data_IF_396727017991
#
_entry.id   IF_396727017991
#
_cell.length_a   1.000
_cell.length_b   1.000
_cell.length_c   1.000
_cell.angle_alpha   90.00
_cell.angle_beta   90.00
_cell.angle_gamma   90.00
#
_symmetry.space_group_name_H-M   'P 1'
#
loop_
_entity.id
_entity.type
_entity.pdbx_description
1 polymer ?
#
# COMPACT_ATOMS: atom_id res chain seq x y z
N UNK A 1 18.37 -2.44 4.94
CA UNK A 1 16.72 -2.70 4.83
C UNK A 1 15.87 -1.99 4.20
N UNK A 2 15.34 -2.91 3.54
CA UNK A 2 14.48 -2.52 2.30
C UNK A 2 13.09 -3.06 2.82
N UNK A 3 12.16 -2.28 2.72
CA UNK A 3 10.74 -2.91 3.67
C UNK A 3 9.43 -2.56 2.79
N UNK A 4 8.85 -3.73 2.13
CA UNK A 4 7.86 -3.43 1.55
C UNK A 4 6.17 -3.46 2.35
N UNK A 5 5.09 -3.11 2.60
CA UNK A 5 4.38 -2.96 3.27
C UNK A 5 3.00 -3.07 2.54
N UNK A 6 2.27 -4.01 1.90
CA UNK A 6 1.06 -4.29 0.91
C UNK A 6 -0.36 -4.55 2.30
N UNK A 7 -1.58 -4.65 1.65
CA UNK A 7 -2.43 -4.59 2.26
C UNK A 7 -3.64 -3.87 1.62
N UNK A 8 -5.39 -4.28 1.84
CA UNK A 8 -6.25 -3.40 1.35
C UNK A 8 -6.21 -2.33 2.44
N UNK A 9 -6.92 -1.45 1.75
CA UNK A 9 -7.25 -0.04 2.77
C UNK A 9 -7.86 -0.39 4.39
N UNK A 10 -7.61 0.95 4.71
CA UNK A 10 -8.48 0.26 6.04
C UNK A 10 -7.27 -0.84 6.87
N UNK A 11 -6.40 -1.46 6.96
CA UNK A 11 -5.47 -2.47 7.54
C UNK A 11 -4.35 -1.75 8.04
N UNK A 12 -4.22 -0.21 7.62
CA UNK A 12 -3.08 0.47 9.12
C UNK A 12 -2.25 0.12 8.48
N UNK A 13 -1.48 -0.43 7.09
CA UNK A 13 -0.29 0.15 6.35
C UNK A 13 0.56 1.68 6.60
N UNK A 14 0.23 2.09 6.14
CA UNK A 14 0.64 3.66 6.50
C UNK A 14 0.61 4.45 7.62
N UNK A 15 -0.10 3.77 9.11
CA UNK A 15 0.54 3.65 10.22
C UNK A 15 1.97 3.03 10.58
N UNK A 16 1.64 1.97 10.28
CA UNK A 16 3.07 0.84 10.46
C UNK A 16 4.13 1.02 9.44
N UNK A 17 4.22 1.87 8.70
CA UNK A 17 5.28 2.65 7.40
C UNK A 17 5.77 3.44 8.45
N UNK A 18 4.90 4.45 8.88
CA UNK A 18 4.92 5.73 9.61
C UNK A 18 6.18 5.24 10.95
N UNK A 19 5.42 4.44 11.61
CA UNK A 19 5.94 3.85 12.66
C UNK A 19 7.46 2.87 12.38
N UNK A 20 7.55 2.51 11.26
CA UNK A 20 8.42 1.65 11.42
C UNK A 20 10.05 2.93 10.88
N UNK A 21 9.12 3.51 9.87
CA UNK A 21 10.16 4.66 9.63
C UNK A 21 10.54 5.77 10.57
N UNK A 22 10.38 6.24 11.41
CA UNK A 22 10.32 6.70 12.95
C UNK A 22 11.54 6.28 13.42
N UNK A 23 11.26 4.66 14.07
CA UNK A 23 11.78 3.77 14.77
C UNK A 23 13.00 3.43 14.22
N UNK A 24 13.39 3.38 12.62
CA UNK A 24 14.60 2.58 12.02
C UNK A 24 15.26 3.73 11.53
N UNK A 25 14.72 5.06 11.49
CA UNK A 25 15.15 6.07 10.51
C UNK A 25 15.82 6.14 9.34
N UNK A 26 14.58 5.38 8.60
CA UNK A 26 14.30 5.05 7.09
C UNK A 26 13.10 5.65 6.34
N UNK A 27 13.55 6.14 5.34
CA UNK A 27 12.71 6.85 4.68
C UNK A 27 11.59 6.19 4.09
N UNK A 28 10.28 6.58 4.32
CA UNK A 28 9.25 6.15 3.91
C UNK A 28 8.49 6.99 2.66
N UNK A 29 8.37 5.69 1.63
CA UNK A 29 6.97 5.89 0.67
C UNK A 29 5.99 5.68 0.40
N UNK A 30 4.67 6.71 0.58
CA UNK A 30 3.41 6.14 0.38
C UNK A 30 3.16 5.93 -1.06
N UNK A 31 2.66 4.63 -1.70
CA UNK A 31 2.58 4.52 -3.34
C UNK A 31 1.90 5.09 -4.17
N UNK A 32 0.23 5.95 -2.71
CA UNK A 32 -0.59 6.19 -3.28
C UNK A 32 -0.13 8.08 -3.69
N UNK A 33 0.72 8.53 -3.14
CA UNK A 33 1.41 9.85 -3.35
C UNK A 33 1.85 9.80 -4.69
N UNK A 34 3.00 8.78 -4.99
CA UNK A 34 3.35 8.54 -6.15
C UNK A 34 2.58 8.48 -7.69
N UNK A 35 1.73 8.73 -7.97
CA UNK A 35 0.27 9.09 -8.47
C UNK A 35 0.46 10.20 -9.00
N UNK A 36 0.99 11.09 -8.24
CA UNK A 36 0.53 12.48 -8.21
C UNK A 36 2.13 13.12 -8.86
N UNK A 37 2.19 14.06 -10.08
CA UNK A 37 3.34 14.87 -10.14
C UNK A 37 3.19 16.04 -9.38
N UNK A 38 2.26 16.38 -8.87
CA UNK A 38 1.42 17.73 -8.15
C UNK A 38 0.37 17.25 -7.49
N UNK A 39 0.28 16.96 -6.13
CA UNK A 39 -0.61 15.86 -5.02
C UNK A 39 -1.93 16.71 -5.73
N UNK A 40 -3.28 15.74 -5.46
CA UNK A 40 -4.27 16.39 -6.22
C UNK A 40 -4.58 17.34 -7.41
N UNK A 41 -3.88 17.37 -8.30
CA UNK A 41 -3.45 18.07 -9.29
C UNK A 41 -3.41 17.75 -10.59
N UNK A 42 -2.16 17.33 -10.74
CA UNK A 42 -1.36 16.68 -11.92
C UNK A 42 -0.84 15.08 -11.76
N UNK A 43 -1.92 14.20 -12.34
CA UNK A 43 -1.61 12.70 -12.29
C UNK A 43 -0.18 12.32 -13.23
N UNK A 44 0.56 11.64 -12.45
CA UNK A 44 1.77 11.12 -13.40
C UNK A 44 1.12 9.84 -14.29
N UNK A 45 1.90 9.51 -15.63
CA UNK A 45 1.55 8.36 -16.05
C UNK A 45 1.63 6.83 -15.35
N UNK A 46 1.17 5.90 -15.79
CA UNK A 46 1.20 4.27 -15.59
C UNK A 46 2.89 4.04 -15.41
N UNK A 47 3.31 4.26 -16.57
CA UNK A 47 5.09 4.47 -16.41
C UNK A 47 5.96 4.99 -15.70
N UNK A 48 5.31 6.29 -15.92
CA UNK A 48 6.15 6.96 -14.76
C UNK A 48 6.69 6.98 -13.76
N UNK A 49 4.99 6.78 -12.51
CA UNK A 49 4.93 6.17 -11.48
C UNK A 49 5.99 4.72 -11.53
N UNK A 50 5.74 4.06 -12.11
CA UNK A 50 7.08 2.73 -12.40
C UNK A 50 7.87 3.03 -11.99
N UNK A 51 8.61 3.94 -12.70
CA UNK A 51 9.67 3.90 -12.99
C UNK A 51 9.94 5.19 -10.94
N UNK A 52 9.37 5.94 -11.08
CA UNK A 52 9.47 6.49 -9.50
C UNK A 52 9.51 5.34 -8.31
N UNK A 53 8.87 4.40 -8.61
CA UNK A 53 9.34 2.63 -7.49
C UNK A 53 10.46 2.54 -8.09
N UNK A 54 10.98 2.49 -9.49
CA UNK A 54 12.09 1.68 -9.50
C UNK A 54 13.25 2.72 -9.06
N UNK A 55 13.07 4.00 -9.07
CA UNK A 55 14.12 4.96 -8.47
C UNK A 55 14.38 4.88 -6.86
N UNK A 56 13.01 4.99 -6.55
CA UNK A 56 13.25 4.45 -4.66
C UNK A 56 14.06 3.01 -4.42
N UNK A 57 13.79 1.98 -5.01
CA UNK A 57 14.38 0.56 -4.87
C UNK A 57 15.84 0.57 -5.68
N UNK A 58 16.06 2.19 -5.61
CA UNK A 58 17.92 2.05 -6.31
C UNK A 58 18.23 2.26 -4.95
N UNK A 59 17.83 3.12 -3.60
CA UNK A 59 18.49 3.43 -2.62
C UNK A 59 18.61 2.03 -1.79
N UNK A 60 19.72 2.32 -0.97
CA UNK A 60 20.63 1.30 -0.26
C UNK A 60 19.60 0.67 1.07
N UNK A 61 18.59 1.22 1.76
CA UNK A 61 17.36 1.80 2.45
C UNK A 61 16.11 2.13 2.19
N UNK A 62 14.88 1.74 2.23
CA UNK A 62 13.46 2.56 1.94
C UNK A 62 12.32 1.34 2.77
N UNK A 63 11.92 2.42 2.94
CA UNK A 63 10.12 1.53 3.21
C UNK A 63 9.07 2.49 2.06
N UNK A 64 8.47 1.03 1.51
CA UNK A 64 7.57 1.29 0.49
C UNK A 64 5.81 0.58 1.45
N UNK A 65 4.71 1.63 1.07
CA UNK A 65 3.76 1.13 1.28
C UNK A 65 2.73 1.23 0.28
N UNK A 66 1.76 0.17 -0.17
CA UNK A 66 0.87 0.24 -1.14
C UNK A 66 0.04 -0.50 -0.89
N UNK A 67 -1.15 -0.82 -2.13
CA UNK A 67 -2.09 -1.91 -2.80
C UNK A 67 -1.59 -2.21 -3.80
N UNK A 68 -0.88 -1.47 -4.65
CA UNK A 68 -0.36 -1.73 -6.22
C UNK A 68 -0.07 -3.26 -6.23
N UNK A 69 -0.53 -4.07 -6.25
CA UNK A 69 1.01 -5.41 -7.29
C UNK A 69 1.84 -5.33 -8.25
N UNK A 70 1.20 -4.57 -9.28
CA UNK A 70 1.42 -3.96 -10.35
C UNK A 70 2.39 -3.10 -10.51
N UNK A 71 1.86 -1.93 -9.65
CA UNK A 71 3.00 -0.92 -9.64
C UNK A 71 3.90 -0.74 -8.89
N UNK A 72 3.89 -2.08 -7.65
CA UNK A 72 4.88 -2.09 -7.04
C UNK A 72 5.81 -3.55 -6.89
N UNK A 73 5.94 -3.81 -8.39
CA UNK A 73 6.92 -5.03 -8.57
C UNK A 73 8.12 -4.95 -8.52
N UNK A 74 8.66 -3.61 -8.56
CA UNK A 74 10.29 -4.00 -8.25
C UNK A 74 10.37 -3.60 -6.98
N UNK A 75 9.28 -2.87 -5.79
CA UNK A 75 9.84 -3.47 -4.62
C UNK A 75 9.38 -4.62 -3.71
N UNK A 76 8.21 -5.17 -4.37
CA UNK A 76 8.30 -6.34 -3.89
C UNK A 76 9.49 -7.56 -4.60
N UNK A 77 10.08 -7.13 -5.46
CA UNK A 77 11.68 -7.66 -6.00
C UNK A 77 12.73 -7.55 -5.26
N UNK A 78 12.85 -6.07 -4.68
CA UNK A 78 14.01 -5.70 -3.89
C UNK A 78 13.66 -5.34 -2.67
N UNK A 79 12.70 -5.96 -1.89
CA UNK A 79 12.49 -5.78 -0.21
C UNK A 79 13.42 -7.16 0.04
N UNK A 80 13.80 -6.55 1.28
CA UNK A 80 14.77 -7.57 2.07
C UNK A 80 13.30 -8.31 3.16
N UNK A 81 12.34 -6.97 3.47
CA UNK A 81 11.23 -8.01 4.66
C UNK A 81 9.93 -7.52 3.48
N UNK A 82 9.28 -8.29 3.23
CA UNK A 82 7.29 -8.18 2.65
C UNK A 82 6.61 -8.09 4.53
N UNK A 83 5.86 -7.36 4.24
CA UNK A 83 4.70 -7.02 5.84
C UNK A 83 3.42 -6.86 4.41
N UNK A 84 2.65 -8.14 5.01
CA UNK A 84 1.66 -8.06 4.08
C UNK A 84 0.52 -7.95 5.58
N UNK A 85 -0.76 -6.86 5.42
CA UNK A 85 -1.51 -6.82 6.61
C UNK A 85 -2.52 -7.86 6.03
N UNK A 86 -3.14 -8.43 6.59
CA UNK A 86 -4.08 -9.44 6.64
C UNK A 86 -5.07 -8.81 8.00
N UNK A 87 -5.41 -7.78 7.91
CA UNK A 87 -6.69 -7.30 8.90
C UNK A 87 -7.81 -7.27 8.66
N UNK A 88 -8.92 -8.02 9.71
CA UNK A 88 -9.82 -8.46 9.14
C UNK A 88 -10.95 -7.25 8.40
N UNK A 89 -11.75 -7.53 7.76
CA UNK A 89 -12.86 -6.72 7.15
C UNK A 89 -13.60 -5.64 7.61
N UNK A 90 -13.99 -5.77 8.63
CA UNK A 90 -15.34 -4.92 9.34
C UNK A 90 -14.43 -3.99 9.78
N UNK A 91 -12.67 -4.68 10.95
CA UNK A 91 -11.99 -3.72 11.01
C UNK A 91 -11.09 -2.65 10.21
N UNK A 92 -10.72 -3.42 8.63
CA UNK A 92 -11.04 -1.68 7.84
C UNK A 92 -11.73 -1.11 7.31
N UNK A 93 -13.10 -1.65 7.10
CA UNK A 93 -14.38 -1.07 7.07
C UNK A 93 -15.00 0.42 8.57
N UNK A 94 -14.71 -0.09 9.58
CA UNK A 94 -15.05 0.67 10.92
C UNK A 94 -13.66 2.04 10.78
N UNK A 95 -12.48 1.67 9.96
CA UNK A 95 -11.43 2.14 10.33
C UNK A 95 -11.35 3.46 9.09
N UNK A 96 -11.72 3.16 8.14
CA UNK A 96 -12.52 3.78 6.82
C UNK A 96 -13.40 4.65 7.18
N UNK A 97 -14.50 4.27 8.06
CA UNK A 97 -15.41 5.39 8.60
C UNK A 97 -15.06 6.11 9.35
N UNK A 98 -14.35 5.86 10.34
CA UNK A 98 -14.04 6.52 11.22
C UNK A 98 -13.18 7.27 11.34
N UNK A 99 -12.21 7.44 9.82
CA UNK A 99 -11.43 8.27 9.28
C UNK A 99 -11.89 9.26 8.50
N UNK A 100 -12.89 9.06 7.84
CA UNK A 100 -14.00 9.84 7.19
C UNK A 100 -14.53 11.15 8.29
N UNK A 101 -14.91 10.50 9.16
CA UNK A 101 -15.80 11.54 10.41
C UNK A 101 -14.98 12.20 11.06
N UNK A 102 -13.53 11.31 11.48
CA UNK A 102 -12.51 12.15 12.54
C UNK A 102 -11.68 13.06 11.96
N UNK A 103 -11.40 13.31 10.98
CA UNK A 103 -10.05 13.72 9.58
C UNK A 103 -10.68 15.02 9.47
N UNK A 104 -9.68 16.22 9.50
CA UNK A 104 -10.03 16.97 8.64
C UNK A 104 -10.22 17.08 7.03
N UNK A 105 -11.73 17.30 6.73
CA UNK A 105 -11.65 17.23 5.53
C UNK A 105 -11.08 17.99 4.58
N UNK A 106 -10.20 17.37 3.69
CA UNK A 106 -9.83 17.62 2.45
C UNK A 106 -10.37 17.43 1.37
N UNK A 107 -9.76 18.43 0.20
CA UNK A 107 -10.58 18.66 -1.22
C UNK A 107 -10.72 17.02 -1.62
N UNK A 108 -11.64 16.74 -1.81
CA UNK A 108 -12.48 15.37 -2.02
C UNK A 108 -12.76 14.18 -1.50
N UNK A 109 -12.60 14.39 0.18
CA UNK A 109 -13.27 13.54 1.11
C UNK A 109 -14.86 13.32 1.22
N UNK A 110 -15.12 12.85 0.47
CA UNK A 110 -16.60 12.55 0.65
C UNK A 110 -16.89 11.11 0.87
N UNK A 111 -18.33 11.51 1.48
CA UNK A 111 -19.11 9.80 2.56
C UNK A 111 -19.14 9.20 1.06
N UNK A 112 -19.37 9.21 -0.13
CA UNK A 112 -19.62 8.48 -1.24
C UNK A 112 -18.03 7.58 -1.74
N UNK A 113 -17.00 9.06 -1.76
CA UNK A 113 -15.79 8.28 -1.49
C UNK A 113 -15.16 7.26 -0.60
N UNK A 114 -16.05 7.39 0.68
CA UNK A 114 -15.46 6.21 2.22
C UNK A 114 -16.42 5.12 2.13
N UNK A 115 -17.85 5.03 1.30
CA UNK A 115 -18.55 4.04 0.70
C UNK A 115 -17.66 3.45 -0.30
N UNK A 116 -17.47 3.76 -1.10
CA UNK A 116 -16.60 3.17 -2.80
C UNK A 116 -15.19 2.31 -2.06
N UNK A 117 -14.77 3.09 -0.72
CA UNK A 117 -13.51 2.63 -0.44
C UNK A 117 -14.15 0.82 0.19
N UNK A 118 -14.96 1.09 0.67
CA UNK A 118 -15.83 -0.01 1.96
C UNK A 118 -16.05 -1.29 1.04
N UNK A 119 -16.62 -1.34 -0.35
CA UNK A 119 -17.39 -1.39 -1.86
C UNK A 119 -15.99 -2.45 -2.18
N UNK A 120 -14.65 -1.89 -2.15
CA UNK A 120 -13.34 -2.14 -2.60
C UNK A 120 -12.45 -3.38 -1.71
N UNK A 121 -12.65 -2.77 -0.42
CA UNK A 121 -12.38 -3.80 0.80
C UNK A 121 -13.26 -5.59 0.47
N UNK A 122 -14.32 -5.39 0.48
CA UNK A 122 -15.12 -6.40 0.29
C UNK A 122 -14.72 -6.87 -1.37
N UNK A 123 -14.88 -6.58 -2.53
CA UNK A 123 -14.14 -7.16 -3.23
C UNK A 123 -12.43 -7.48 -3.22
N UNK A 124 -11.90 -7.14 -2.33
CA UNK A 124 -10.58 -7.49 -2.33
C UNK A 124 -10.37 -8.92 -2.08
N UNK A 125 -11.40 -9.52 -1.17
CA UNK A 125 -11.30 -10.72 -0.58
C UNK A 125 -12.34 -11.53 -0.85
N UNK A 126 -13.40 -11.01 -2.17
CA UNK A 126 -13.98 -11.91 -2.70
C UNK A 126 -13.92 -12.27 -4.62
N UNK A 127 -13.15 -10.84 -4.83
CA UNK A 127 -13.04 -11.24 -6.58
C UNK A 127 -11.37 -11.52 -6.56
N UNK A 128 -10.93 -12.21 -7.96
CA UNK A 128 -9.82 -12.17 -8.24
C UNK A 128 -9.82 -11.03 -9.36
N UNK A 129 -9.58 -10.07 -8.78
CA UNK A 129 -9.30 -8.42 -9.82
C UNK A 129 -7.82 -8.50 -9.67
N UNK A 130 -6.95 -7.77 -10.83
CA UNK A 130 -5.51 -7.35 -10.53
C UNK A 130 -5.39 -6.62 -9.08
N UNK A 131 -5.88 -6.62 -8.29
CA UNK A 131 -5.88 -6.17 -6.75
C UNK A 131 -6.73 -6.84 -6.23
N UNK A 132 -6.27 -7.77 -5.29
CA UNK A 132 -6.92 -8.41 -4.91
C UNK A 132 -5.72 -9.19 -3.79
N UNK A 133 -6.61 -10.22 -2.31
CA UNK A 133 -5.94 -10.85 -1.79
C UNK A 133 -4.87 -11.83 -2.44
N UNK A 134 -5.38 -12.71 -3.25
CA UNK A 134 -4.86 -13.47 -4.09
C UNK A 134 -3.53 -12.81 -4.95
N UNK A 135 -4.03 -12.04 -5.02
CA UNK A 135 -2.60 -11.09 -6.08
C UNK A 135 -1.60 -10.70 -5.42
N UNK A 136 -1.99 -10.16 -3.95
CA UNK A 136 -0.74 -10.18 -3.17
C UNK A 136 -0.37 -11.20 -2.45
N UNK A 137 -0.82 -12.34 -2.37
CA UNK A 137 -0.16 -14.02 -2.18
C UNK A 137 0.43 -14.43 -3.18
N UNK A 138 -0.20 -14.43 -4.31
CA UNK A 138 0.99 -14.90 -5.21
C UNK A 138 2.25 -13.78 -5.59
N UNK A 139 2.01 -12.47 -5.94
CA UNK A 139 3.40 -11.95 -5.47
C UNK A 139 4.26 -11.86 -4.91
N UNK A 140 3.87 -12.16 -3.65
CA UNK A 140 4.38 -11.86 -2.43
C UNK A 140 5.06 -13.70 -2.43
N UNK A 141 4.63 -14.78 -2.61
CA UNK A 141 5.04 -16.07 -3.16
C UNK A 141 6.24 -16.43 -4.21
N UNK A 142 6.08 -15.20 -5.30
CA UNK A 142 7.17 -15.03 -6.11
C UNK A 142 8.19 -14.64 -5.66
N UNK A 143 8.40 -13.61 -5.12
CA UNK A 143 9.17 -13.11 -4.51
C UNK A 143 9.74 -13.29 -2.84
N UNK A 144 8.99 -14.54 -2.70
CA UNK A 144 9.36 -14.54 -1.01
C UNK A 144 10.52 -15.29 -0.96
N UNK A 145 11.79 -14.61 -0.49
CA UNK A 145 13.23 -15.18 0.03
C UNK A 145 13.07 -15.53 1.12
N UNK A 146 12.80 -16.71 0.59
CA UNK A 146 12.96 -18.57 1.58
C UNK A 146 11.92 -17.88 3.65
N UNK A 147 11.35 -18.80 3.55
CA UNK A 147 10.60 -19.39 5.16
C UNK A 147 11.87 -19.46 5.80
N UNK A 148 12.26 -19.43 7.15
CA UNK A 148 12.49 -20.11 8.07
C UNK A 148 11.57 -20.91 8.33
N UNK A 149 11.47 -22.22 8.02
CA UNK A 149 10.36 -22.96 8.78
C UNK A 149 11.04 -23.53 9.78
N UNK A 150 10.32 -22.83 11.13
CA UNK A 150 10.17 -23.68 12.16
C UNK A 150 9.25 -24.29 12.63
#
# INVERSE_FOLDING_TARGET
MKIHICGIYGCGKSTLAKILSKKLDISCYLLDDIKYKVKYTEIRSVEGGIEKVRDICKNSSWITEGIWTNYAKEAFKKSDIIIFMQTPKIICCFRILKRFFLRKKEKGDTLIGALKLIKKVYKYHSKDETVSEKAHKEIINKYKKTTINN
#
